data_IF_416218205965
#
_entry.id   IF_416218205965
#
_cell.length_a   1.000
_cell.length_b   1.000
_cell.length_c   1.000
_cell.angle_alpha   90.00
_cell.angle_beta   90.00
_cell.angle_gamma   90.00
#
_symmetry.space_group_name_H-M   'P 1'
#
loop_
_entity.id
_entity.type
_entity.pdbx_description
1 polymer ?
#
# COMPACT_ATOMS: atom_id res chain seq x y z
N UNK A 1 26.48 -51.85 -16.57
CA UNK A 1 25.01 -52.29 -17.18
C UNK A 1 24.07 -50.95 -16.05
N UNK A 2 23.92 -49.99 -16.81
CA UNK A 2 23.14 -48.75 -16.66
C UNK A 2 22.31 -48.16 -17.13
N UNK A 3 21.04 -48.40 -16.68
CA UNK A 3 19.73 -48.46 -17.50
C UNK A 3 19.42 -46.82 -17.48
N UNK A 4 18.91 -46.16 -18.09
CA UNK A 4 18.94 -44.65 -18.83
C UNK A 4 17.89 -44.69 -17.89
N UNK A 5 17.71 -43.98 -17.46
CA UNK A 5 16.44 -42.93 -16.52
C UNK A 5 15.26 -42.85 -17.95
N UNK A 6 13.92 -42.72 -17.55
CA UNK A 6 13.25 -43.04 -18.80
C UNK A 6 12.59 -41.39 -17.91
N UNK A 7 12.64 -40.03 -18.28
CA UNK A 7 12.63 -38.82 -17.78
C UNK A 7 10.93 -38.51 -18.32
N UNK A 8 10.04 -39.12 -17.56
CA UNK A 8 8.18 -39.21 -17.78
C UNK A 8 8.10 -37.48 -17.02
N UNK A 9 8.52 -36.63 -17.47
CA UNK A 9 7.87 -35.30 -17.20
C UNK A 9 6.57 -35.26 -18.34
N UNK A 10 5.61 -35.53 -17.94
CA UNK A 10 4.31 -34.88 -18.53
C UNK A 10 3.66 -33.80 -17.63
N UNK A 11 4.87 -32.66 -17.13
CA UNK A 11 4.20 -31.77 -16.88
C UNK A 11 2.98 -31.38 -18.03
N UNK A 12 1.60 -31.86 -17.55
CA UNK A 12 0.30 -31.30 -18.38
C UNK A 12 0.14 -29.72 -17.88
N UNK A 13 0.59 -28.99 -18.69
CA UNK A 13 0.48 -27.01 -18.53
C UNK A 13 -0.79 -27.23 -18.16
N UNK A 14 -1.57 -27.21 -16.88
CA UNK A 14 -2.77 -27.04 -16.23
C UNK A 14 -3.17 -25.63 -17.27
N UNK A 15 -3.22 -26.18 -18.40
CA UNK A 15 -3.98 -24.59 -18.85
C UNK A 15 -5.19 -24.14 -19.00
N UNK A 16 -5.34 -23.92 -17.58
CA UNK A 16 -6.78 -23.16 -16.92
C UNK A 16 -6.20 -22.68 -16.01
N UNK A 17 -5.92 -21.58 -15.88
CA UNK A 17 -5.47 -20.53 -15.03
C UNK A 17 -5.95 -19.76 -15.38
N UNK A 18 -7.73 -19.27 -15.09
CA UNK A 18 -8.04 -17.89 -15.02
C UNK A 18 -7.43 -17.28 -14.06
N UNK A 19 -6.33 -16.46 -14.73
CA UNK A 19 -5.77 -15.14 -13.69
C UNK A 19 -6.55 -14.14 -14.02
N UNK A 20 -7.62 -14.71 -12.51
CA UNK A 20 -8.36 -13.52 -12.65
C UNK A 20 -7.97 -12.47 -11.55
N UNK A 21 -7.60 -11.15 -11.80
CA UNK A 21 -7.28 -10.30 -10.58
C UNK A 21 -8.21 -10.23 -9.37
N UNK A 22 -7.72 -10.61 -8.32
CA UNK A 22 -8.31 -10.16 -7.11
C UNK A 22 -8.30 -9.01 -6.40
N UNK A 23 -9.67 -8.37 -6.30
CA UNK A 23 -9.66 -7.40 -5.44
C UNK A 23 -9.98 -7.54 -3.63
N UNK A 24 -9.87 -7.43 -2.90
CA UNK A 24 -10.38 -7.03 -1.52
C UNK A 24 -10.66 -5.77 -1.07
N UNK A 25 -11.53 -5.43 -0.92
CA UNK A 25 -12.58 -3.70 -0.83
C UNK A 25 -12.91 -3.74 0.71
N UNK A 26 -11.95 -3.11 1.65
CA UNK A 26 -12.70 -2.86 3.48
C UNK A 26 -13.01 -1.28 3.15
N UNK A 27 -14.30 -0.90 3.55
CA UNK A 27 -14.64 0.60 3.30
C UNK A 27 -15.52 0.41 4.70
N UNK A 28 -15.61 1.76 5.52
CA UNK A 28 -16.49 2.31 6.25
C UNK A 28 -18.41 1.55 5.23
N UNK A 29 -19.04 1.14 6.62
CA UNK A 29 -20.06 0.91 6.05
C UNK A 29 -21.42 1.63 4.97
N UNK A 30 -21.14 3.19 5.58
CA UNK A 30 -21.68 4.03 4.54
C UNK A 30 -21.59 4.15 3.48
N UNK A 31 -20.11 3.67 3.04
CA UNK A 31 -19.97 4.25 1.35
C UNK A 31 -19.43 2.97 0.77
N UNK A 32 -19.75 1.59 1.66
CA UNK A 32 -19.36 0.44 0.78
C UNK A 32 -20.19 0.24 -0.20
N UNK A 33 -21.21 0.38 -0.25
CA UNK A 33 -22.32 -0.04 -1.25
C UNK A 33 -22.39 0.81 -2.53
N UNK A 34 -22.08 2.29 -2.64
CA UNK A 34 -21.66 2.63 -3.47
C UNK A 34 -20.50 2.53 -4.29
N UNK A 35 -19.72 2.39 -2.96
CA UNK A 35 -18.16 1.94 -4.01
C UNK A 35 -18.14 0.34 -4.56
N UNK A 36 -18.86 -0.39 -4.24
CA UNK A 36 -18.89 -2.10 -4.63
C UNK A 36 -20.09 -1.50 -6.35
N UNK A 37 -20.86 -0.91 -6.08
CA UNK A 37 -21.51 -0.66 -7.27
C UNK A 37 -20.85 -0.24 -8.31
N UNK A 38 -20.29 1.42 -7.90
CA UNK A 38 -19.25 1.72 -8.89
C UNK A 38 -17.81 0.56 -9.43
N UNK A 39 -17.35 0.18 -8.28
CA UNK A 39 -16.81 -0.95 -8.78
C UNK A 39 -16.86 -2.33 -9.59
N UNK A 40 -18.37 -2.52 -9.42
CA UNK A 40 -18.59 -3.52 -10.48
C UNK A 40 -19.26 -3.05 -11.38
N UNK A 41 -19.41 -2.02 -11.65
CA UNK A 41 -19.63 -1.24 -13.55
C UNK A 41 -18.03 -1.33 -14.09
N UNK A 42 -16.98 -0.74 -13.19
CA UNK A 42 -15.73 -0.18 -14.01
C UNK A 42 -14.88 -2.02 -14.17
N UNK A 43 -15.06 -2.64 -13.22
CA UNK A 43 -14.29 -3.88 -12.75
C UNK A 43 -14.55 -4.80 -12.82
N UNK A 44 -16.12 -5.40 -12.64
CA UNK A 44 -16.36 -6.65 -12.37
C UNK A 44 -15.69 -7.79 -13.65
N UNK A 45 -15.90 -7.24 -14.75
CA UNK A 45 -15.50 -8.31 -15.87
C UNK A 45 -14.23 -8.63 -15.71
N UNK A 46 -13.06 -7.66 -14.90
CA UNK A 46 -11.58 -7.89 -14.90
C UNK A 46 -10.89 -8.62 -14.05
N UNK A 47 -12.40 -8.29 -12.61
CA UNK A 47 -11.62 -8.48 -11.16
C UNK A 47 -12.45 -9.62 -10.63
N UNK A 48 -12.08 -10.43 -9.93
CA UNK A 48 -13.14 -11.06 -9.07
C UNK A 48 -12.79 -10.28 -7.74
N UNK A 49 -14.18 -9.71 -7.10
CA UNK A 49 -14.51 -8.74 -6.09
C UNK A 49 -14.99 -9.48 -4.80
N UNK A 50 -14.20 -8.87 -3.62
CA UNK A 50 -14.20 -9.61 -2.32
C UNK A 50 -14.43 -8.46 -1.22
N UNK A 51 -14.90 -8.06 -0.72
CA UNK A 51 -15.34 -7.45 0.23
C UNK A 51 -15.33 -7.45 2.18
N UNK A 52 -14.76 -7.04 2.78
CA UNK A 52 -15.46 -6.76 4.26
C UNK A 52 -16.95 -6.88 4.73
N UNK A 53 -17.23 -7.34 5.70
CA UNK A 53 -18.45 -6.90 6.38
C UNK A 53 -18.24 -6.15 7.49
N UNK A 54 -18.80 -4.86 7.89
CA UNK A 54 -18.64 -3.67 8.48
C UNK A 54 -19.81 -3.92 9.59
N UNK A 55 -19.55 -3.74 11.00
CA UNK A 55 -20.30 -3.79 11.85
C UNK A 55 -20.33 -2.28 12.53
N UNK A 56 -21.80 -1.30 12.95
CA UNK A 56 -21.40 -0.14 13.45
C UNK A 56 -21.42 -0.31 14.86
N UNK A 57 -21.23 -1.60 15.35
CA UNK A 57 -21.48 -1.51 16.77
C UNK A 57 -20.48 -1.73 17.54
N UNK A 58 -19.90 -1.13 18.34
CA UNK A 58 -18.71 -1.99 19.45
C UNK A 58 -19.03 -3.42 20.16
N UNK A 59 -18.95 -4.00 19.20
CA UNK A 59 -19.57 -5.51 19.75
C UNK A 59 -18.37 -6.43 19.74
N UNK A 60 -18.06 -7.74 20.04
CA UNK A 60 -17.03 -8.55 20.21
C UNK A 60 -16.73 -9.05 18.68
N UNK A 61 -18.25 -9.01 17.93
CA UNK A 61 -17.93 -9.40 16.98
C UNK A 61 -17.33 -8.70 15.87
N UNK A 62 -17.24 -7.12 15.82
CA UNK A 62 -17.18 -5.82 15.27
C UNK A 62 -15.61 -6.29 15.38
N UNK A 63 -15.04 -6.41 16.64
CA UNK A 63 -13.42 -6.61 16.63
C UNK A 63 -12.83 -7.78 15.99
N UNK A 64 -13.37 -8.93 15.77
CA UNK A 64 -13.02 -10.18 15.28
C UNK A 64 -13.19 -9.57 13.77
N UNK A 65 -14.30 -9.12 13.40
CA UNK A 65 -14.24 -8.75 11.72
C UNK A 65 -13.00 -7.61 11.26
N UNK A 66 -12.85 -6.47 12.05
CA UNK A 66 -11.48 -5.65 12.00
C UNK A 66 -10.06 -6.69 12.19
N UNK A 67 -10.09 -7.74 12.98
CA UNK A 67 -8.73 -8.16 12.73
C UNK A 67 -8.97 -9.19 11.43
N UNK A 68 -9.63 -9.70 11.28
CA UNK A 68 -9.73 -10.71 9.73
C UNK A 68 -9.51 -9.73 8.63
N UNK A 69 -10.49 -8.62 8.71
CA UNK A 69 -9.84 -8.17 7.55
C UNK A 69 -8.56 -7.47 7.60
N UNK A 70 -8.43 -6.52 8.44
CA UNK A 70 -6.61 -6.08 8.68
C UNK A 70 -5.60 -7.78 8.43
N UNK A 71 -5.66 -8.88 8.63
CA UNK A 71 -5.34 -10.09 8.89
C UNK A 71 -5.19 -10.58 6.77
N UNK A 72 -6.40 -10.16 6.21
CA UNK A 72 -6.97 -10.61 4.66
C UNK A 72 -5.57 -9.14 4.30
N UNK A 73 -5.50 -8.16 4.58
CA UNK A 73 -5.07 -6.66 4.37
C UNK A 73 -3.76 -7.18 4.06
N UNK A 74 -2.95 -7.72 5.20
CA UNK A 74 -1.79 -7.37 5.15
C UNK A 74 -1.42 -8.79 4.46
N UNK A 75 -2.00 -9.76 4.18
CA UNK A 75 -1.61 -11.03 3.00
C UNK A 75 -1.54 -10.50 1.55
N UNK A 76 -2.37 -9.36 1.50
CA UNK A 76 -2.30 -8.94 -0.45
C UNK A 76 -0.96 -8.39 -0.76
N UNK A 77 -0.87 -9.25 -2.22
CA UNK A 77 0.29 -8.40 -2.53
C UNK A 77 0.60 -6.94 -2.64
N UNK A 78 -0.11 -6.41 -2.59
CA UNK A 78 -0.17 -4.71 -2.62
C UNK A 78 -1.66 -4.29 -2.00
N UNK A 79 -2.04 -3.14 -1.62
CA UNK A 79 -2.58 -2.23 -0.56
C UNK A 79 -2.40 -0.88 -0.99
N UNK A 80 -3.45 -0.18 -1.69
CA UNK A 80 -3.88 0.62 -1.93
C UNK A 80 -5.36 1.64 -0.83
N UNK A 81 -4.41 2.34 0.41
CA UNK A 81 -5.08 3.41 1.07
C UNK A 81 -4.98 5.04 1.41
N UNK A 82 -5.07 5.33 2.59
CA UNK A 82 -5.35 6.38 3.32
C UNK A 82 -3.97 6.25 3.95
N UNK A 83 -2.84 6.63 4.88
CA UNK A 83 -2.51 6.26 5.68
C UNK A 83 -2.23 7.56 6.64
N UNK A 84 -3.73 8.17 6.62
CA UNK A 84 -4.33 9.02 7.74
C UNK A 84 -5.47 8.06 8.55
N UNK A 85 -5.72 6.85 8.35
CA UNK A 85 -6.40 5.89 8.84
C UNK A 85 -5.28 4.62 9.30
N UNK A 86 -5.80 4.80 10.56
CA UNK A 86 -5.31 4.06 11.65
C UNK A 86 -5.42 2.34 11.58
N UNK A 87 -6.30 2.03 10.70
CA UNK A 87 -6.72 1.08 10.55
C UNK A 87 -5.76 0.64 9.24
N UNK A 88 -5.08 1.49 7.84
CA UNK A 88 -4.14 1.22 7.31
C UNK A 88 -3.24 1.31 7.53
N UNK A 89 -2.18 2.21 8.76
CA UNK A 89 -1.09 2.23 8.92
C UNK A 89 -1.09 0.47 9.74
N UNK A 90 -1.61 -0.06 10.89
CA UNK A 90 -1.92 -1.54 11.23
C UNK A 90 -1.53 -2.22 10.55
N UNK A 91 -2.15 -2.46 9.10
CA UNK A 91 -2.51 -3.13 8.03
C UNK A 91 -0.72 -3.16 7.63
N UNK A 92 -0.34 -1.98 7.26
CA UNK A 92 1.00 -2.07 7.07
C UNK A 92 2.29 -2.70 7.46
N UNK A 93 1.91 -2.30 8.94
CA UNK A 93 2.73 -2.63 10.29
C UNK A 93 2.61 -4.31 10.02
N UNK A 94 1.66 -4.46 10.32
CA UNK A 94 1.38 -6.07 9.88
C UNK A 94 1.85 -7.07 8.85
N UNK A 95 1.81 -6.34 7.95
CA UNK A 95 2.01 -6.68 6.14
C UNK A 95 3.57 -7.02 6.74
N UNK A 96 4.37 -6.20 7.27
CA UNK A 96 5.79 -6.39 7.27
C UNK A 96 6.21 -7.65 8.06
N UNK A 97 5.74 -7.82 9.16
CA UNK A 97 5.31 -9.31 9.72
C UNK A 97 5.34 -10.52 9.03
N UNK A 98 4.60 -10.52 7.67
CA UNK A 98 3.97 -11.43 7.35
C UNK A 98 5.11 -11.88 6.33
N UNK A 99 5.01 -10.80 5.06
CA UNK A 99 5.56 -10.96 4.09
C UNK A 99 7.18 -11.10 4.15
N UNK A 100 8.00 -10.36 5.28
CA UNK A 100 8.99 -10.03 5.49
C UNK A 100 9.14 -8.44 5.02
N UNK A 101 10.66 -8.29 3.76
CA UNK A 101 10.28 -6.73 3.13
C UNK A 101 9.04 -6.55 2.11
N UNK A 102 8.00 -5.37 2.64
CA UNK A 102 6.91 -5.50 2.35
C UNK A 102 6.71 -4.04 2.22
N UNK A 103 7.85 -3.27 2.53
CA UNK A 103 8.31 -1.73 2.42
C UNK A 103 7.51 -1.22 0.89
N UNK A 104 7.56 -1.57 -0.41
CA UNK A 104 6.84 -0.94 -1.23
C UNK A 104 5.82 -1.45 -1.47
N UNK A 105 4.99 -2.17 -0.65
CA UNK A 105 4.22 -3.01 -1.07
C UNK A 105 2.60 -2.20 -1.02
N UNK A 106 2.86 -1.08 -0.29
CA UNK A 106 1.70 -0.24 -0.20
C UNK A 106 1.73 0.90 -0.78
N UNK A 107 0.58 1.43 -1.32
CA UNK A 107 0.43 3.22 -1.81
C UNK A 107 -0.80 3.74 -0.97
N UNK A 108 0.41 4.39 -0.15
CA UNK A 108 -1.01 5.50 0.59
C UNK A 108 -1.42 6.63 -0.84
N UNK A 109 -2.73 7.31 -0.14
CA UNK A 109 -3.31 8.63 -1.03
C UNK A 109 -3.42 9.57 -0.63
N UNK A 110 -2.57 9.96 0.39
CA UNK A 110 -2.16 11.00 1.52
C UNK A 110 -0.70 11.45 2.00
N UNK A 111 -0.26 10.76 3.35
CA UNK A 111 0.67 10.47 3.75
C UNK A 111 1.95 9.30 3.50
N UNK A 112 3.30 9.85 3.35
CA UNK A 112 4.19 9.05 3.50
C UNK A 112 4.27 8.26 5.06
N UNK A 113 4.45 7.03 5.28
CA UNK A 113 4.22 6.33 6.71
C UNK A 113 5.68 6.82 7.47
N UNK A 114 6.42 7.77 7.53
CA UNK A 114 7.35 8.00 7.79
C UNK A 114 7.20 9.31 8.65
N UNK A 115 6.19 10.03 8.18
CA UNK A 115 5.87 11.37 8.38
C UNK A 115 5.17 11.62 9.96
N UNK A 116 4.70 10.17 10.26
CA UNK A 116 3.98 10.19 11.42
C UNK A 116 5.15 9.97 12.59
N UNK A 117 6.23 9.74 12.33
CA UNK A 117 7.59 9.71 12.95
C UNK A 117 8.17 11.05 13.18
N UNK A 118 8.87 11.34 14.47
CA UNK A 118 9.83 12.55 14.83
C UNK A 118 10.29 13.03 13.33
N UNK A 119 10.58 14.12 13.23
CA UNK A 119 11.46 14.92 11.89
C UNK A 119 12.47 14.19 11.55
N UNK A 120 12.18 14.02 10.28
CA UNK A 120 13.18 12.74 9.84
C UNK A 120 13.84 13.83 8.87
N UNK A 121 15.38 13.76 9.34
CA UNK A 121 16.21 13.99 8.42
C UNK A 121 16.69 13.31 6.92
N UNK A 122 16.55 13.88 5.98
CA UNK A 122 17.28 13.67 5.03
C UNK A 122 18.16 14.20 4.08
N UNK A 123 19.25 13.39 3.29
CA UNK A 123 20.29 14.27 2.92
C UNK A 123 19.96 14.24 1.51
N UNK A 124 20.54 15.42 0.95
CA UNK A 124 20.30 15.06 -0.79
C UNK A 124 21.65 14.40 -1.02
N UNK A 125 21.29 13.63 -1.96
CA UNK A 125 22.36 12.66 -2.87
C UNK A 125 23.00 13.60 -4.36
N UNK A 126 21.80 14.10 -5.11
CA UNK A 126 22.27 14.72 -5.86
C UNK A 126 21.80 16.77 -5.89
N UNK A 127 22.20 17.41 -6.89
CA UNK A 127 21.64 18.96 -6.73
C UNK A 127 20.66 18.93 -7.40
N UNK A 128 19.65 19.93 -6.80
CA UNK A 128 18.86 20.46 -7.77
C UNK A 128 18.65 21.91 -8.36
N UNK A 129 18.57 22.45 -9.39
CA UNK A 129 18.32 23.23 -9.63
C UNK A 129 16.92 23.99 -9.86
N UNK A 130 16.47 24.93 -8.49
CA UNK A 130 15.22 24.89 -8.36
C UNK A 130 14.03 25.61 -9.79
N UNK A 131 13.09 25.23 -10.36
CA UNK A 131 12.09 25.72 -11.00
C UNK A 131 11.35 27.10 -10.39
N UNK A 132 10.73 28.28 -10.63
CA UNK A 132 10.55 29.48 -10.19
C UNK A 132 9.40 28.38 -8.53
N UNK A 133 9.20 28.83 -7.30
CA UNK A 133 8.40 27.91 -6.14
C UNK A 133 8.88 26.83 -5.80
N UNK A 134 10.31 26.07 -6.20
CA UNK A 134 10.90 25.52 -5.04
C UNK A 134 11.72 25.78 -4.95
N UNK A 135 12.61 24.86 -3.40
CA UNK A 135 13.93 25.22 -2.96
C UNK A 135 15.54 24.85 -3.97
N UNK A 136 16.35 25.56 -3.82
CA UNK A 136 17.27 25.10 -4.26
C UNK A 136 18.15 23.65 -3.23
N UNK A 137 18.33 22.93 -3.93
CA UNK A 137 19.02 21.40 -3.38
C UNK A 137 20.14 21.44 -3.47
N UNK A 138 21.51 21.35 -2.42
CA UNK A 138 22.82 21.50 -2.77
C UNK A 138 23.14 20.00 -1.67
N UNK A 139 24.18 19.13 -2.50
CA UNK A 139 24.74 17.97 -2.01
C UNK A 139 25.28 18.08 -0.63
N UNK A 140 24.98 17.36 0.69
CA UNK A 140 25.46 17.15 1.82
C UNK A 140 25.12 18.02 2.82
N UNK A 141 23.68 18.37 2.31
CA UNK A 141 22.42 19.89 2.89
C UNK A 141 21.40 18.72 3.73
N UNK A 142 21.35 18.86 5.10
CA UNK A 142 19.93 18.35 5.80
C UNK A 142 18.97 18.93 5.26
N UNK A 143 17.76 18.15 5.24
CA UNK A 143 16.22 18.54 4.83
C UNK A 143 15.08 17.72 5.86
N UNK A 144 14.49 18.71 5.98
CA UNK A 144 13.62 18.16 6.93
C UNK A 144 12.45 17.66 5.89
N UNK A 145 12.18 16.12 5.85
CA UNK A 145 10.83 15.91 4.88
C UNK A 145 9.90 16.37 5.43
N UNK A 146 9.32 17.56 4.80
CA UNK A 146 7.72 18.11 4.87
C UNK A 146 6.60 17.08 4.41
N UNK A 147 5.53 17.18 4.78
CA UNK A 147 4.19 16.68 4.01
C UNK A 147 4.81 16.50 2.37
N UNK A 148 4.51 15.27 1.80
CA UNK A 148 4.31 15.49 0.89
C UNK A 148 2.59 15.59 0.30
N UNK A 149 2.09 16.77 0.17
CA UNK A 149 0.76 16.93 -0.85
C UNK A 149 0.57 16.06 -2.05
N UNK A 150 1.97 16.01 -3.24
CA UNK A 150 2.07 15.61 -4.16
C UNK A 150 2.35 14.62 -4.47
N UNK A 151 1.72 13.42 -5.45
CA UNK A 151 2.43 12.10 -5.54
C UNK A 151 3.39 12.78 -7.15
N UNK A 152 3.87 13.82 -7.30
CA UNK A 152 4.08 14.26 -8.36
C UNK A 152 5.00 15.36 -7.62
N UNK A 153 5.43 15.15 -6.21
CA UNK A 153 7.26 15.28 -5.89
C UNK A 153 6.20 16.11 -4.35
N UNK A 154 7.90 15.73 -3.68
CA UNK A 154 7.55 16.43 -2.31
C UNK A 154 7.93 17.86 -2.01
N UNK A 155 7.50 18.69 -0.76
CA UNK A 155 7.54 19.65 -0.06
C UNK A 155 8.71 19.37 0.61
N UNK A 156 9.61 20.56 1.03
CA UNK A 156 10.88 20.19 1.87
C UNK A 156 11.41 21.51 2.49
N UNK A 157 11.56 21.44 3.16
CA UNK A 157 12.20 23.14 4.19
C UNK A 157 13.86 22.93 4.63
N UNK A 158 13.93 23.94 4.31
CA UNK A 158 15.52 23.85 4.43
C UNK A 158 15.79 24.10 5.61
N UNK A 159 17.03 23.86 6.39
CA UNK A 159 17.63 23.97 7.50
C UNK A 159 18.29 25.74 8.11
N UNK A 160 18.63 25.74 6.52
CA UNK A 160 19.38 27.15 6.33
C UNK A 160 18.57 28.53 6.08
N UNK A 161 17.36 28.40 6.23
CA UNK A 161 16.69 29.36 5.93
C UNK A 161 15.84 29.65 7.42
N UNK A 162 16.63 30.36 8.16
CA UNK A 162 15.93 31.24 9.28
C UNK A 162 14.47 31.62 9.08
N UNK A 163 13.26 31.60 9.99
CA UNK A 163 11.86 31.85 9.45
C UNK A 163 12.03 33.65 9.67
#
# INVERSE_FOLDING_TARGET
>A
MDEPYQNNSNYQLISNCTKQRKLFIAADQSVLEDVLKEVNIKWGNKYEIYHGKHFEQKSKEALVEILAITRILAKCQFVVCTFSSNACRLIYEVMQTVQGDASENVHSLDYFYSEYWMDKEMEAIAEYKPTPGNIKIKITEKYYRGLSFYYHGSFKINRKTPF
#
